data_IF_125536880455
#
_entry.id   IF_125536880455
#
_cell.length_a   1.000
_cell.length_b   1.000
_cell.length_c   1.000
_cell.angle_alpha   90.00
_cell.angle_beta   90.00
_cell.angle_gamma   90.00
#
_symmetry.space_group_name_H-M   'P 1'
#
loop_
_entity.id
_entity.type
_entity.pdbx_description
1 polymer ?
#
# COMPACT_ATOMS: atom_id res chain seq x y z
N UNK A 1 31.73 -9.24 8.75
CA UNK A 1 30.54 -7.71 8.20
C UNK A 1 29.98 -7.82 8.98
N UNK A 2 29.43 -6.41 9.70
CA UNK A 2 28.69 -5.89 10.43
C UNK A 2 27.21 -5.56 9.73
N UNK A 3 26.43 -6.44 9.92
CA UNK A 3 25.00 -6.22 9.39
C UNK A 3 24.64 -5.26 10.19
N UNK A 4 24.06 -4.41 9.12
CA UNK A 4 23.50 -3.06 9.44
C UNK A 4 21.73 -3.34 9.84
N UNK A 5 21.31 -4.09 11.25
CA UNK A 5 20.02 -4.28 11.66
C UNK A 5 19.43 -2.73 12.03
N UNK A 6 18.33 -2.71 11.84
CA UNK A 6 17.49 -1.70 12.13
C UNK A 6 17.41 -1.44 13.14
N UNK A 7 17.18 0.07 13.99
CA UNK A 7 17.28 0.45 15.10
C UNK A 7 15.70 -0.26 16.04
N UNK A 8 16.28 -1.12 16.93
CA UNK A 8 14.56 -1.65 17.88
C UNK A 8 15.65 -3.66 17.12
N UNK A 9 16.45 -4.03 16.03
CA UNK A 9 16.49 -5.07 15.43
C UNK A 9 17.63 -6.07 16.61
N UNK A 10 17.85 -5.30 17.70
CA UNK A 10 19.00 -5.63 18.60
C UNK A 10 19.31 -7.18 19.75
N UNK A 11 17.64 -6.99 19.84
CA UNK A 11 16.89 -8.12 21.10
C UNK A 11 16.34 -9.74 20.14
N UNK A 12 16.48 -9.70 19.08
CA UNK A 12 15.98 -10.96 18.43
C UNK A 12 16.24 -10.46 16.59
N UNK A 13 16.55 -11.31 15.92
CA UNK A 13 16.79 -10.88 14.02
C UNK A 13 15.16 -11.17 14.27
N UNK A 14 14.28 -10.17 13.52
CA UNK A 14 12.68 -10.59 13.95
C UNK A 14 12.29 -11.50 13.02
N UNK A 15 12.44 -11.25 11.23
CA UNK A 15 12.50 -11.81 10.52
C UNK A 15 12.96 -13.21 10.48
N UNK A 16 13.91 -13.52 11.39
CA UNK A 16 14.22 -15.17 11.19
C UNK A 16 14.07 -15.60 12.70
N UNK A 17 13.03 -15.17 13.25
CA UNK A 17 12.05 -16.09 14.25
C UNK A 17 10.55 -16.67 13.32
N UNK A 18 10.69 -16.16 12.05
CA UNK A 18 10.13 -16.90 11.00
C UNK A 18 10.58 -18.55 11.02
N UNK A 19 12.28 -19.11 10.91
CA UNK A 19 12.60 -19.82 10.81
C UNK A 19 12.58 -20.92 11.94
N UNK A 20 12.38 -21.03 13.42
CA UNK A 20 11.85 -21.92 14.23
C UNK A 20 10.34 -22.55 13.87
N UNK A 21 9.68 -21.27 13.54
CA UNK A 21 8.19 -21.79 13.38
C UNK A 21 8.47 -22.74 11.84
N UNK A 22 9.38 -22.11 10.89
CA UNK A 22 9.22 -23.55 9.78
C UNK A 22 9.85 -24.24 9.75
N UNK A 23 10.85 -24.61 10.45
CA UNK A 23 11.10 -26.13 10.94
C UNK A 23 10.07 -26.80 11.84
N UNK A 24 9.29 -26.58 12.50
CA UNK A 24 8.55 -27.24 13.27
C UNK A 24 7.09 -27.41 12.37
N UNK A 25 6.97 -27.10 10.88
CA UNK A 25 6.23 -27.14 10.27
C UNK A 25 4.93 -26.25 10.83
N UNK A 26 5.03 -25.04 11.49
CA UNK A 26 3.72 -24.23 11.68
C UNK A 26 3.97 -22.95 10.23
N UNK A 27 4.44 -22.72 9.31
CA UNK A 27 4.29 -21.49 8.43
C UNK A 27 4.87 -22.68 7.29
N UNK A 28 4.94 -22.29 6.39
CA UNK A 28 5.82 -22.63 4.51
C UNK A 28 5.69 -21.14 3.77
N UNK A 29 5.83 -21.55 2.48
CA UNK A 29 6.07 -20.39 1.55
C UNK A 29 7.57 -20.23 0.94
N UNK A 30 7.67 -19.81 -0.61
CA UNK A 30 8.40 -20.50 -1.52
C UNK A 30 9.77 -19.46 -0.92
N UNK A 31 9.59 -18.56 0.11
CA UNK A 31 11.10 -17.79 0.70
C UNK A 31 11.61 -18.82 1.88
N UNK A 32 10.68 -19.93 2.41
CA UNK A 32 11.00 -20.29 3.58
C UNK A 32 12.35 -20.98 3.48
N UNK A 33 12.85 -21.72 2.56
CA UNK A 33 13.83 -22.52 2.41
C UNK A 33 14.69 -21.81 1.93
N UNK A 34 14.85 -20.42 1.07
CA UNK A 34 15.68 -19.46 0.94
C UNK A 34 16.42 -18.90 2.10
N UNK A 35 15.24 -18.30 3.25
CA UNK A 35 15.23 -17.97 4.24
C UNK A 35 16.24 -19.02 5.49
N UNK A 36 15.80 -19.72 5.44
CA UNK A 36 15.70 -20.34 6.82
C UNK A 36 17.00 -21.90 6.89
N UNK A 37 17.46 -22.63 5.16
CA UNK A 37 17.65 -23.60 5.20
C UNK A 37 19.06 -23.15 4.43
N UNK A 38 18.85 -22.15 3.79
CA UNK A 38 20.46 -22.57 2.33
C UNK A 38 20.66 -21.24 2.18
N UNK A 39 20.21 -20.28 2.89
CA UNK A 39 20.33 -18.91 3.10
C UNK A 39 21.13 -18.02 1.72
N UNK A 40 19.84 -18.26 0.89
CA UNK A 40 20.15 -17.60 -0.21
C UNK A 40 19.55 -16.38 -0.29
N UNK A 41 18.76 -15.99 0.60
CA UNK A 41 17.63 -14.65 0.56
C UNK A 41 18.50 -14.15 1.73
N UNK A 42 19.60 -12.54 0.89
CA UNK A 42 20.56 -11.86 1.76
C UNK A 42 19.47 -10.60 2.32
N UNK A 43 19.90 -10.28 3.40
CA UNK A 43 19.43 -9.19 3.80
C UNK A 43 20.62 -8.07 3.63
N UNK A 44 20.59 -6.76 3.12
CA UNK A 44 21.10 -5.40 3.12
C UNK A 44 20.41 -4.52 3.90
N UNK A 45 20.77 -3.55 3.45
CA UNK A 45 20.66 -2.25 4.18
C UNK A 45 18.99 -2.06 4.41
N UNK A 46 19.02 -1.84 6.08
CA UNK A 46 17.56 -1.57 6.49
C UNK A 46 17.19 0.25 5.71
N UNK A 47 16.15 0.25 5.80
CA UNK A 47 14.96 1.11 5.15
C UNK A 47 14.49 1.80 5.95
N UNK A 48 14.16 1.05 7.48
CA UNK A 48 12.76 1.40 8.06
C UNK A 48 13.39 2.14 9.58
N UNK A 49 12.58 3.07 9.68
CA UNK A 49 12.68 3.87 10.74
C UNK A 49 12.20 3.59 11.95
N UNK A 50 11.22 3.21 11.91
CA UNK A 50 9.89 2.07 13.28
C UNK A 50 10.31 0.91 13.73
N UNK A 51 9.97 0.80 14.67
CA UNK A 51 10.16 -0.93 14.90
C UNK A 51 9.26 -1.79 14.79
N UNK A 52 8.08 -1.30 14.36
CA UNK A 52 7.02 -2.25 14.34
C UNK A 52 6.81 -2.92 13.03
N UNK A 53 8.10 -2.07 12.23
CA UNK A 53 7.66 -2.87 10.16
C UNK A 53 8.87 -2.63 9.63
N UNK A 54 9.79 -3.64 9.93
CA UNK A 54 11.35 -3.66 8.94
C UNK A 54 10.95 -3.99 8.17
N UNK A 55 11.70 -3.12 6.86
CA UNK A 55 11.82 -3.14 5.99
C UNK A 55 13.13 -3.08 5.28
N UNK A 56 14.18 -4.00 4.42
CA UNK A 56 15.77 -4.44 4.00
C UNK A 56 15.37 -4.59 2.54
N UNK A 57 16.27 -4.00 2.11
CA UNK A 57 17.11 -4.58 0.75
C UNK A 57 18.01 -5.64 0.77
N UNK A 58 16.85 -6.32 -0.34
CA UNK A 58 17.98 -7.84 -0.12
C UNK A 58 17.99 -8.32 -1.11
N UNK A 59 18.45 -9.21 -1.69
CA UNK A 59 19.02 -9.87 -2.74
C UNK A 59 18.29 -11.93 -3.03
N UNK A 60 17.26 -12.07 -3.82
CA UNK A 60 16.70 -13.64 -3.42
C UNK A 60 16.92 -14.20 -5.04
N UNK A 61 17.22 -15.26 -5.14
CA UNK A 61 17.65 -15.93 -6.61
C UNK A 61 18.43 -14.82 -7.57
N UNK A 62 19.17 -14.02 -7.41
CA UNK A 62 20.19 -12.80 -7.82
C UNK A 62 19.19 -11.94 -8.68
N UNK A 63 17.98 -11.98 -7.62
CA UNK A 63 17.00 -10.52 -8.19
C UNK A 63 17.35 -9.69 -6.99
N UNK A 64 17.07 -8.25 -7.02
CA UNK A 64 17.09 -6.98 -6.10
C UNK A 64 15.95 -6.98 -6.06
N UNK A 65 15.48 -7.29 -4.24
CA UNK A 65 14.30 -7.16 -3.90
C UNK A 65 14.37 -6.00 -2.66
N UNK A 66 12.69 -6.13 -1.91
CA UNK A 66 12.81 -5.71 -0.58
C UNK A 66 12.13 -6.34 -0.09
N UNK A 67 12.45 -6.97 1.08
CA UNK A 67 12.43 -7.94 2.43
C UNK A 67 11.10 -7.09 3.26
N UNK A 68 10.03 -7.31 3.38
CA UNK A 68 9.36 -6.28 4.54
C UNK A 68 8.92 -7.28 5.63
N UNK A 69 9.13 -7.08 6.70
CA UNK A 69 8.52 -7.98 8.11
C UNK A 69 7.70 -7.18 8.87
N UNK A 70 6.52 -7.76 9.35
CA UNK A 70 6.13 -7.15 10.13
C UNK A 70 6.43 -8.01 11.81
N UNK A 71 6.87 -7.02 12.27
CA UNK A 71 6.88 -7.24 14.11
C UNK A 71 5.61 -7.14 14.93
N UNK A 72 5.97 -8.52 15.29
CA UNK A 72 4.79 -8.64 16.41
C UNK A 72 4.75 -7.55 17.75
N UNK A 73 4.45 -6.52 18.20
CA UNK A 73 4.27 -5.91 19.03
C UNK A 73 2.45 -5.02 19.18
N UNK A 74 2.09 -5.16 20.01
CA UNK A 74 0.92 -4.77 20.77
C UNK A 74 0.05 -4.00 19.64
N UNK A 75 -0.92 -3.99 19.27
CA UNK A 75 -1.65 -3.28 18.35
C UNK A 75 -1.68 -1.75 19.26
N UNK A 76 -1.23 -0.64 18.76
CA UNK A 76 -2.03 0.30 19.22
C UNK A 76 -3.50 0.41 18.61
N UNK A 77 -4.52 0.51 19.51
CA UNK A 77 -5.72 0.77 19.65
C UNK A 77 -5.08 2.68 20.07
N UNK A 78 -5.51 3.25 19.06
CA UNK A 78 -5.98 4.91 19.64
C UNK A 78 -6.62 4.55 20.88
N UNK A 79 -6.29 5.52 21.72
CA UNK A 79 -6.61 5.50 23.18
C UNK A 79 -8.04 5.80 22.73
N UNK A 80 -8.85 5.46 22.87
CA UNK A 80 -10.73 5.56 22.91
C UNK A 80 -11.24 5.05 24.35
N UNK A 81 -11.65 5.14 25.33
CA UNK A 81 -11.86 4.59 26.68
C UNK A 81 -13.12 3.26 26.09
N UNK A 82 -12.90 2.24 26.30
CA UNK A 82 -13.70 1.46 26.84
C UNK A 82 -13.01 -0.30 26.84
N UNK A 83 -12.88 -0.78 28.14
CA UNK A 83 -12.49 -2.38 28.49
C UNK A 83 -12.80 -3.40 26.89
N UNK A 84 -12.31 -3.26 26.37
CA UNK A 84 -12.87 -4.93 25.55
C UNK A 84 -11.42 -5.67 25.68
N UNK A 85 -11.64 -7.07 26.13
CA UNK A 85 -10.20 -7.79 26.09
C UNK A 85 -9.53 -8.05 24.82
N UNK A 86 -8.29 -8.11 25.61
CA UNK A 86 -6.99 -7.75 24.71
C UNK A 86 -7.47 -9.21 23.88
N UNK A 87 -8.21 -9.21 22.14
CA UNK A 87 -7.44 -10.21 21.58
C UNK A 87 -6.05 -10.43 21.17
N UNK A 88 -5.06 -11.08 21.72
CA UNK A 88 -3.62 -12.03 21.16
C UNK A 88 -3.96 -12.09 19.84
N UNK A 89 -3.87 -11.61 18.73
CA UNK A 89 -3.97 -12.38 17.38
C UNK A 89 -2.61 -13.16 17.56
N UNK A 90 -2.45 -14.20 18.08
CA UNK A 90 -1.63 -15.01 17.68
C UNK A 90 -1.32 -15.44 16.19
N UNK A 91 -0.50 -14.65 15.69
CA UNK A 91 -0.23 -14.19 14.16
C UNK A 91 -0.68 -15.92 12.88
N UNK A 92 -0.53 -17.23 13.52
CA UNK A 92 -0.64 -18.17 13.10
C UNK A 92 -1.13 -19.42 13.59
N UNK A 93 -2.13 -19.14 14.80
CA UNK A 93 -2.82 -19.71 15.14
C UNK A 93 -4.29 -20.32 14.46
N UNK A 94 -4.26 -19.11 13.43
CA UNK A 94 -5.34 -19.67 12.73
C UNK A 94 -4.90 -19.96 10.99
N UNK A 95 -5.45 -21.19 10.11
CA UNK A 95 -6.01 -22.23 10.53
C UNK A 95 -5.74 -23.10 11.45
N UNK A 96 -6.67 -23.84 12.37
CA UNK A 96 -6.17 -24.89 13.56
C UNK A 96 -5.93 -25.93 12.45
N UNK A 97 -5.24 -27.06 13.41
CA UNK A 97 -4.82 -28.20 12.93
C UNK A 97 -5.88 -29.45 12.38
N UNK A 98 -6.19 -30.17 11.85
CA UNK A 98 -7.42 -30.64 11.09
C UNK A 98 -8.82 -29.96 10.13
N UNK A 99 -7.87 -28.68 9.69
CA UNK A 99 -8.98 -27.70 8.95
C UNK A 99 -8.62 -28.02 7.05
N UNK A 100 -9.73 -28.60 6.78
CA UNK A 100 -9.80 -28.77 5.42
C UNK A 100 -9.39 -27.74 4.16
N UNK A 101 -9.19 -28.34 2.97
CA UNK A 101 -8.94 -27.36 1.78
C UNK A 101 -10.17 -25.72 1.57
N UNK A 102 -11.28 -26.95 1.94
CA UNK A 102 -12.45 -26.24 1.60
C UNK A 102 -12.98 -25.47 2.98
N UNK A 103 -13.07 -26.26 4.10
CA UNK A 103 -12.66 -25.08 4.99
C UNK A 103 -12.32 -23.49 5.27
N UNK A 104 -10.95 -23.71 5.09
CA UNK A 104 -9.96 -22.70 4.76
C UNK A 104 -10.57 -21.87 3.74
N UNK A 105 -11.13 -22.12 2.39
CA UNK A 105 -11.64 -21.44 1.17
C UNK A 105 -12.86 -20.85 1.74
N UNK A 106 -13.91 -21.45 2.61
CA UNK A 106 -15.09 -20.54 3.46
C UNK A 106 -14.52 -19.79 4.30
N UNK A 107 -13.08 -20.15 4.83
CA UNK A 107 -12.65 -18.82 6.01
C UNK A 107 -12.07 -17.88 5.21
N UNK A 108 -11.62 -17.74 3.86
CA UNK A 108 -10.95 -16.75 3.45
C UNK A 108 -12.04 -16.66 2.32
N UNK A 109 -13.30 -16.96 2.01
CA UNK A 109 -14.69 -16.28 1.53
C UNK A 109 -15.32 -15.32 2.78
N UNK A 110 -15.24 -15.63 4.06
CA UNK A 110 -15.50 -14.78 5.43
C UNK A 110 -14.75 -13.75 5.46
N UNK A 111 -13.22 -14.07 5.56
CA UNK A 111 -12.17 -13.01 5.47
C UNK A 111 -13.01 -11.53 4.68
N UNK A 112 -12.63 -11.95 3.20
CA UNK A 112 -13.42 -10.98 2.72
C UNK A 112 -14.60 -10.10 2.34
N UNK A 113 -15.56 -11.25 2.71
CA UNK A 113 -17.03 -10.81 2.60
C UNK A 113 -16.48 -9.52 4.00
N UNK A 114 -15.95 -9.57 5.16
CA UNK A 114 -15.88 -9.30 6.25
C UNK A 114 -15.25 -7.86 5.94
N UNK A 115 -13.84 -7.75 5.03
CA UNK A 115 -13.07 -6.90 4.49
C UNK A 115 -13.89 -6.04 3.38
N UNK A 116 -14.45 -6.30 2.48
CA UNK A 116 -14.47 -6.31 1.36
C UNK A 116 -16.09 -5.73 1.03
N UNK A 117 -17.08 -6.04 1.52
CA UNK A 117 -18.30 -6.18 1.74
C UNK A 117 -18.64 -7.39 0.56
N UNK A 118 -20.38 -7.49 0.50
CA UNK A 118 -20.56 -8.18 -0.67
C UNK A 118 -20.09 -7.53 -2.27
N UNK A 119 -19.04 -8.49 -2.70
CA UNK A 119 -18.75 -8.68 -4.12
C UNK A 119 -19.10 -9.41 -4.99
N UNK A 120 -19.65 -9.05 -5.86
CA UNK A 120 -20.10 -10.30 -6.97
C UNK A 120 -18.74 -11.14 -7.21
N UNK A 121 -17.46 -11.04 -7.04
CA UNK A 121 -16.64 -11.66 -8.03
C UNK A 121 -15.47 -12.70 -6.44
N UNK A 122 -15.69 -12.27 -5.41
CA UNK A 122 -15.17 -12.74 -3.90
C UNK A 122 -14.71 -14.10 -4.57
N UNK A 123 -15.44 -14.63 -4.97
CA UNK A 123 -15.21 -16.41 -5.28
C UNK A 123 -13.67 -16.70 -6.50
N UNK A 124 -13.82 -15.60 -7.31
CA UNK A 124 -12.10 -15.52 -7.76
C UNK A 124 -11.34 -14.93 -7.08
N UNK A 125 -11.38 -14.26 -6.37
CA UNK A 125 -10.59 -13.76 -5.52
C UNK A 125 -9.54 -14.24 -4.61
N UNK A 126 -10.82 -15.56 -3.87
CA UNK A 126 -10.54 -16.54 -2.97
C UNK A 126 -9.61 -17.98 -3.60
N UNK A 127 -10.18 -18.07 -5.08
CA UNK A 127 -9.20 -18.78 -5.56
C UNK A 127 -7.84 -18.20 -6.19
N UNK A 128 -7.64 -17.16 -6.50
CA UNK A 128 -6.43 -16.54 -6.35
C UNK A 128 -5.45 -16.64 -5.24
N UNK A 129 -6.13 -16.52 -4.39
CA UNK A 129 -5.58 -16.45 -3.05
C UNK A 129 -4.88 -18.01 -2.97
N UNK A 130 -5.78 -19.26 -3.21
CA UNK A 130 -5.16 -20.32 -3.13
C UNK A 130 -3.97 -20.87 -3.78
N UNK A 131 -4.47 -19.98 -4.84
CA UNK A 131 -2.85 -20.14 -6.39
C UNK A 131 -1.63 -19.60 -6.03
N UNK A 132 -1.73 -18.79 -4.61
CA UNK A 132 -0.55 -17.85 -4.52
C UNK A 132 -0.21 -18.34 -3.40
N UNK A 133 -1.40 -19.55 -2.01
CA UNK A 133 -0.77 -19.93 -0.97
C UNK A 133 0.18 -21.35 -0.94
N UNK A 134 -0.73 -22.08 -2.23
CA UNK A 134 0.38 -22.99 -3.26
C UNK A 134 1.67 -22.51 -3.33
N UNK A 135 2.02 -22.13 -2.13
CA UNK A 135 4.12 -22.16 -2.81
C UNK A 135 4.59 -23.33 -3.32
N UNK A 136 4.45 -24.39 -3.05
CA UNK A 136 5.40 -25.52 -3.61
C UNK A 136 4.79 -25.78 -4.97
N UNK A 137 3.78 -25.18 -5.24
CA UNK A 137 3.03 -25.85 -6.80
C UNK A 137 2.78 -27.09 -7.21
N UNK A 138 2.41 -27.35 -5.62
CA UNK A 138 1.53 -29.14 -5.61
C UNK A 138 0.35 -29.39 -6.02
N UNK A 139 -0.62 -28.39 -6.06
CA UNK A 139 -1.74 -28.61 -6.42
C UNK A 139 -2.88 -28.35 -4.91
N UNK A 140 -1.87 -28.42 -3.92
CA UNK A 140 -2.83 -28.72 -2.71
C UNK A 140 -2.41 -27.47 -1.81
N UNK A 141 -2.80 -26.84 -0.83
CA UNK A 141 -2.19 -25.92 0.20
C UNK A 141 -2.43 -26.81 1.61
N UNK A 142 -1.52 -26.88 2.00
CA UNK A 142 -0.84 -27.60 3.71
C UNK A 142 -1.16 -26.54 4.50
N UNK A 143 -1.55 -27.34 5.73
CA UNK A 143 -1.33 -26.25 6.95
C UNK A 143 -0.07 -25.14 7.02
N UNK A 144 0.62 -25.37 6.73
CA UNK A 144 1.94 -24.21 6.90
C UNK A 144 1.51 -23.08 5.83
N UNK A 145 1.07 -23.35 4.75
CA UNK A 145 0.65 -22.83 3.65
C UNK A 145 -0.62 -21.88 4.21
N UNK A 146 -1.38 -22.52 4.43
CA UNK A 146 -2.60 -21.89 4.87
C UNK A 146 -2.83 -21.03 6.18
N UNK A 147 -1.68 -21.29 6.78
CA UNK A 147 -1.40 -20.22 7.60
C UNK A 147 -0.60 -19.41 7.59
N UNK A 148 0.44 -19.48 6.24
CA UNK A 148 1.07 -17.62 6.07
C UNK A 148 0.22 -16.96 5.43
N UNK A 149 -0.65 -17.88 4.14
CA UNK A 149 -1.57 -16.88 3.75
C UNK A 149 -2.72 -16.34 4.75
N UNK A 150 -2.77 -16.88 5.74
CA UNK A 150 -4.00 -16.01 6.50
C UNK A 150 -3.57 -14.87 7.53
N UNK A 151 -1.99 -14.94 7.59
CA UNK A 151 -1.55 -14.15 8.11
C UNK A 151 -0.90 -13.15 7.31
N UNK A 152 -0.68 -12.74 5.69
CA UNK A 152 -0.21 -12.48 5.39
C UNK A 152 -1.52 -12.10 4.59
N UNK A 153 -3.26 -11.98 4.46
CA UNK A 153 -4.11 -11.90 3.89
C UNK A 153 -4.54 -10.90 4.93
N UNK A 154 -4.31 -10.78 6.22
CA UNK A 154 -4.38 -9.47 6.96
C UNK A 154 -3.98 -8.31 7.00
N UNK A 155 -2.86 -8.37 6.00
CA UNK A 155 -2.46 -7.12 5.54
C UNK A 155 -2.56 -6.40 4.63
N UNK A 156 -3.33 -5.10 4.28
CA UNK A 156 -4.22 -4.91 3.24
C UNK A 156 -3.26 -4.77 2.45
N UNK A 157 -1.89 -4.34 2.51
CA UNK A 157 -0.52 -4.18 0.97
C UNK A 157 -0.76 -5.75 0.53
N UNK A 158 -0.29 -6.66 1.16
CA UNK A 158 -0.33 -8.29 0.69
C UNK A 158 -1.73 -8.21 -0.42
N UNK A 159 -2.47 -8.16 -0.01
CA UNK A 159 -4.15 -8.14 -0.28
C UNK A 159 -3.97 -7.57 -1.97
N UNK A 160 -3.26 -6.33 -1.91
CA UNK A 160 -3.27 -5.34 -3.08
C UNK A 160 -2.77 -5.44 -4.13
N UNK A 161 -1.08 -6.14 -3.54
CA UNK A 161 -0.49 -6.80 -4.55
C UNK A 161 -0.50 -8.05 -5.52
N UNK A 162 -1.64 -9.04 -4.60
CA UNK A 162 -1.98 -9.87 -5.39
C UNK A 162 -3.31 -9.45 -6.06
N UNK A 163 -4.16 -8.91 -5.91
CA UNK A 163 -5.26 -8.39 -6.35
C UNK A 163 -4.85 -6.88 -7.78
N UNK A 164 -3.61 -6.48 -7.88
CA UNK A 164 -2.88 -5.91 -8.84
C UNK A 164 -1.57 -6.13 -9.12
N UNK A 165 -1.50 -7.83 -9.21
CA UNK A 165 -0.04 -8.57 -9.58
C UNK A 165 0.15 -8.17 -11.38
N UNK A 166 -0.77 -7.76 -11.91
CA UNK A 166 -0.76 -7.66 -13.25
C UNK A 166 -0.68 -6.14 -13.60
N UNK A 167 -0.89 -5.40 -12.56
CA UNK A 167 -0.52 -4.16 -12.81
C UNK A 167 0.09 -3.03 -12.94
N UNK A 168 1.07 -2.44 -13.86
CA UNK A 168 2.68 -1.98 -14.42
C UNK A 168 3.28 -1.16 -12.48
N UNK A 169 2.12 -0.44 -12.13
CA UNK A 169 2.05 0.53 -11.28
C UNK A 169 2.28 -0.30 -9.44
N UNK A 170 2.25 -1.86 -9.54
CA UNK A 170 2.43 -2.38 -8.38
C UNK A 170 3.81 -3.54 -8.25
N UNK A 171 4.64 -3.02 -7.42
CA UNK A 171 5.45 -4.10 -7.17
C UNK A 171 5.55 -5.33 -7.48
N UNK A 172 5.70 -6.54 -8.27
CA UNK A 172 5.90 -7.57 -8.04
C UNK A 172 6.05 -8.49 -6.81
N UNK A 173 5.25 -9.12 -6.15
CA UNK A 173 5.00 -10.63 -5.14
C UNK A 173 6.54 -11.50 -5.89
N UNK A 174 7.52 -11.04 -4.92
CA UNK A 174 8.53 -12.51 -5.29
C UNK A 174 8.01 -13.89 -4.35
N UNK A 175 7.53 -13.43 -3.34
CA UNK A 175 7.15 -14.86 -2.44
C UNK A 175 7.23 -14.50 -0.86
N UNK A 176 6.91 -15.17 -0.26
CA UNK A 176 6.94 -15.14 1.28
C UNK A 176 7.06 -16.47 1.98
N UNK A 177 7.41 -15.85 3.70
CA UNK A 177 7.75 -17.22 4.79
C UNK A 177 7.17 -16.81 5.41
N UNK A 178 5.68 -17.25 6.07
CA UNK A 178 4.86 -17.34 7.08
C UNK A 178 4.04 -15.45 6.84
N UNK A 179 4.12 -14.57 7.55
CA UNK A 179 4.16 -13.09 7.71
C UNK A 179 5.05 -12.10 7.16
N UNK A 180 5.88 -13.01 7.17
CA UNK A 180 7.54 -12.54 5.70
C UNK A 180 7.06 -11.99 4.40
N UNK A 181 7.28 -11.22 3.58
CA UNK A 181 7.28 -11.21 2.06
C UNK A 181 8.29 -10.21 1.50
N UNK A 182 8.11 -10.50 0.30
CA UNK A 182 9.59 -10.08 -0.68
C UNK A 182 9.12 -9.69 -1.93
N UNK A 183 9.33 -8.55 -2.20
CA UNK A 183 8.36 -7.68 -3.37
C UNK A 183 9.73 -6.87 -4.15
N UNK A 184 9.82 -6.99 -5.40
CA UNK A 184 10.56 -6.34 -6.47
C UNK A 184 10.85 -4.84 -5.95
N UNK A 185 12.51 -4.86 -5.66
CA UNK A 185 12.95 -3.30 -5.51
C UNK A 185 12.81 -2.16 -6.33
N UNK A 186 11.90 -0.98 -6.17
CA UNK A 186 11.66 0.24 -6.88
C UNK A 186 13.22 0.80 -6.81
N UNK A 187 13.42 1.48 -7.68
CA UNK A 187 14.82 2.35 -7.61
C UNK A 187 14.55 3.50 -7.31
N UNK A 188 13.84 4.08 -7.31
CA UNK A 188 13.81 5.76 -6.91
C UNK A 188 12.49 5.49 -6.27
N UNK A 189 12.38 5.25 -4.87
CA UNK A 189 11.86 5.21 -3.81
C UNK A 189 10.73 6.84 -3.40
N UNK A 190 10.73 7.41 -4.08
CA UNK A 190 9.91 8.67 -3.86
C UNK A 190 9.58 9.55 -4.82
N UNK A 191 8.58 10.12 -4.89
CA UNK A 191 8.38 10.95 -6.60
C UNK A 191 9.36 12.21 -6.63
N UNK A 192 9.95 12.63 -5.75
CA UNK A 192 10.74 13.87 -6.29
C UNK A 192 12.26 13.06 -6.60
N UNK A 193 12.36 11.68 -5.99
CA UNK A 193 13.87 11.31 -6.84
C UNK A 193 14.62 10.89 -5.15
N UNK A 194 14.12 11.67 -4.56
CA UNK A 194 15.30 11.29 -2.96
C UNK A 194 14.30 10.96 -1.92
N UNK A 195 14.80 10.26 -1.05
CA UNK A 195 14.40 9.87 -0.09
C UNK A 195 15.36 10.62 0.78
N UNK A 196 15.24 12.11 1.69
CA UNK A 196 16.02 12.61 2.45
C UNK A 196 15.89 11.66 3.94
N UNK A 197 16.81 11.26 4.61
CA UNK A 197 16.71 10.43 6.27
C UNK A 197 16.26 11.87 7.33
N UNK A 198 15.59 11.18 8.33
CA UNK A 198 14.83 12.46 8.80
C UNK A 198 15.27 12.95 9.61
N UNK A 199 16.70 12.88 10.02
CA UNK A 199 17.78 13.31 10.72
C UNK A 199 17.82 14.78 10.27
N UNK A 200 18.38 14.49 8.49
CA UNK A 200 18.47 15.81 7.45
C UNK A 200 17.03 16.49 7.14
N UNK A 201 16.37 15.86 7.01
CA UNK A 201 15.19 17.05 7.10
C UNK A 201 14.96 17.89 8.05
N UNK A 202 15.45 16.97 9.67
CA UNK A 202 15.09 18.40 10.57
C UNK A 202 15.61 19.71 10.59
N UNK A 203 16.69 19.68 9.87
CA UNK A 203 17.85 20.81 9.60
C UNK A 203 17.78 21.54 8.57
N UNK A 204 16.99 21.58 7.67
CA UNK A 204 16.54 21.54 5.52
C UNK A 204 15.64 23.15 6.18
N UNK A 205 15.65 24.14 6.16
CA UNK A 205 14.71 25.04 6.07
C UNK A 205 13.53 24.75 4.76
N UNK A 206 12.37 24.91 5.32
CA UNK A 206 10.89 25.02 4.40
C UNK A 206 11.24 25.51 2.51
N UNK A 207 11.68 26.47 2.76
CA UNK A 207 11.90 27.34 1.37
C UNK A 207 13.62 26.72 0.44
N UNK A 208 14.36 26.01 1.39
CA UNK A 208 15.12 25.29 0.75
C UNK A 208 15.04 23.89 0.26
N UNK A 209 13.90 23.69 0.73
CA UNK A 209 13.35 21.74 0.77
C UNK A 209 13.04 21.93 -0.41
N UNK A 210 11.89 22.86 -0.94
CA UNK A 210 11.50 22.86 -2.47
C UNK A 210 12.51 23.19 -3.36
N UNK A 211 13.64 23.78 -3.18
CA UNK A 211 14.34 24.12 -4.25
C UNK A 211 15.65 22.52 -4.31
N UNK A 212 15.87 22.06 -3.08
CA UNK A 212 16.06 20.78 -3.78
C UNK A 212 15.22 19.66 -4.41
N UNK A 213 14.23 19.35 -3.71
CA UNK A 213 13.66 18.38 -4.67
C UNK A 213 13.31 19.18 -6.05
N UNK A 214 13.80 20.24 -6.94
CA UNK A 214 13.98 20.36 -7.94
C UNK A 214 15.00 19.89 -9.07
N UNK A 215 16.24 19.65 -7.55
CA UNK A 215 17.42 19.74 -8.46
C UNK A 215 17.49 17.75 -9.29
N UNK A 216 16.63 17.16 -8.27
CA UNK A 216 16.12 15.62 -8.67
C UNK A 216 15.42 15.50 -8.89
N UNK A 217 14.00 16.39 -9.24
CA UNK A 217 12.85 15.79 -10.09
C UNK A 217 13.01 15.61 -11.29
N UNK A 218 12.72 14.77 -11.93
CA UNK A 218 13.20 14.16 -13.41
C UNK A 218 12.39 15.33 -14.57
N UNK A 219 12.70 15.25 -15.91
CA UNK A 219 12.44 16.51 -16.81
C UNK A 219 11.05 16.43 -16.83
N UNK A 220 10.28 17.35 -17.34
CA UNK A 220 8.84 17.43 -17.27
C UNK A 220 8.04 16.22 -17.89
N UNK A 221 8.36 15.54 -19.31
CA UNK A 221 8.20 14.44 -19.64
C UNK A 221 7.69 13.53 -18.70
N UNK A 222 8.78 13.19 -18.32
CA UNK A 222 9.00 11.81 -17.02
C UNK A 222 8.01 12.31 -15.78
N UNK A 223 7.83 13.49 -15.59
CA UNK A 223 7.33 13.71 -14.67
C UNK A 223 5.67 13.75 -15.12
N UNK A 224 5.07 13.56 -16.10
CA UNK A 224 3.90 13.72 -16.55
C UNK A 224 3.79 12.25 -17.17
N UNK A 225 4.41 11.24 -17.14
CA UNK A 225 4.43 9.60 -17.39
C UNK A 225 4.35 9.30 -15.77
N UNK A 226 5.15 9.65 -14.93
CA UNK A 226 4.59 8.89 -13.52
C UNK A 226 3.62 9.50 -13.44
N UNK A 227 3.03 10.70 -13.45
CA UNK A 227 1.52 10.86 -12.87
C UNK A 227 0.32 10.48 -13.61
N UNK A 228 0.83 9.89 -15.02
CA UNK A 228 -0.16 9.26 -15.40
C UNK A 228 -0.18 7.93 -14.86
N UNK A 229 0.53 7.26 -14.67
CA UNK A 229 0.90 6.51 -13.72
C UNK A 229 0.04 6.04 -12.40
N UNK A 230 -0.13 7.26 -11.85
CA UNK A 230 -0.78 7.67 -10.37
C UNK A 230 -2.23 7.67 -10.77
N UNK A 231 -2.47 8.27 -11.98
CA UNK A 231 -4.23 8.40 -12.17
C UNK A 231 -4.47 7.25 -12.50
N UNK A 232 -3.74 6.38 -13.11
CA UNK A 232 -3.68 4.88 -13.33
C UNK A 232 -4.39 3.82 -12.36
N UNK A 233 -3.25 3.98 -11.04
CA UNK A 233 -3.31 3.30 -10.42
C UNK A 233 -4.38 3.68 -9.25
N UNK A 234 -4.92 5.43 -9.47
CA UNK A 234 -6.55 5.52 -8.28
C UNK A 234 -7.64 4.92 -9.27
N UNK A 235 -7.49 4.79 -10.69
CA UNK A 235 -9.23 4.35 -10.66
C UNK A 235 -8.93 2.83 -10.97
N UNK A 236 -7.65 2.05 -10.92
CA UNK A 236 -7.70 0.55 -10.40
C UNK A 236 -8.01 0.00 -9.12
N UNK A 237 -8.12 0.96 -8.27
CA UNK A 237 -8.13 1.20 -6.29
C UNK A 237 -9.76 1.66 -6.66
N UNK A 238 -9.79 2.29 -7.35
CA UNK A 238 -11.53 3.11 -7.04
C UNK A 238 -12.47 2.20 -7.96
N UNK A 239 -12.20 1.74 -9.04
CA UNK A 239 -13.27 0.78 -9.98
C UNK A 239 -13.09 -0.29 -9.83
N UNK A 240 -11.67 -1.34 -8.80
CA UNK A 240 -11.52 -2.47 -9.08
C UNK A 240 -12.62 -3.54 -8.94
N UNK A 241 -12.58 -4.48 -9.36
CA UNK A 241 -13.81 -5.75 -9.40
C UNK A 241 -13.90 -6.34 -7.95
N UNK A 242 -12.91 -5.96 -6.89
CA UNK A 242 -13.31 -6.24 -5.47
C UNK A 242 -13.37 -5.39 -4.76
N UNK A 243 -14.47 -3.97 -5.47
CA UNK A 243 -14.69 -2.89 -4.72
C UNK A 243 -13.70 -1.76 -4.27
N UNK A 244 -14.58 -0.63 -3.96
CA UNK A 244 -13.49 0.58 -3.51
C UNK A 244 -12.36 0.23 -2.40
N UNK A 245 -11.30 0.50 -3.20
CA UNK A 245 -10.16 0.97 -1.87
C UNK A 245 -9.80 2.98 -1.88
N UNK A 246 -9.64 2.82 -0.60
CA UNK A 246 -9.34 4.58 -0.17
C UNK A 246 -7.87 4.61 0.07
N UNK A 247 -7.23 5.55 -0.15
CA UNK A 247 -5.93 5.90 -0.10
C UNK A 247 -5.75 6.61 1.01
N UNK A 248 -5.63 6.42 2.14
CA UNK A 248 -4.79 6.99 3.56
C UNK A 248 -3.72 7.31 3.95
N UNK A 249 -2.84 7.43 3.16
CA UNK A 249 -2.00 7.87 2.92
C UNK A 249 -1.24 8.48 1.94
N UNK A 250 -1.83 10.14 1.37
CA UNK A 250 -0.83 9.92 -0.39
C UNK A 250 -0.12 11.11 0.30
N UNK A 251 1.11 10.32 -0.09
CA UNK A 251 2.62 11.10 0.44
C UNK A 251 3.49 11.00 -0.86
N UNK A 252 4.01 12.05 -1.05
CA UNK A 252 5.14 11.47 -2.29
C UNK A 252 6.47 10.03 -1.52
N UNK A 253 6.44 10.03 -0.22
CA UNK A 253 7.48 9.03 -0.15
C UNK A 253 6.75 7.59 -0.11
N UNK A 254 5.35 7.20 -0.25
CA UNK A 254 4.32 6.12 -0.83
C UNK A 254 4.92 5.83 -2.18
N UNK A 255 5.15 6.71 -2.92
CA UNK A 255 5.32 6.57 -4.64
C UNK A 255 6.78 6.27 -4.91
N UNK A 256 6.93 5.97 -5.88
CA UNK A 256 8.45 5.93 -6.59
C UNK A 256 8.26 5.19 -8.05
N UNK A 257 9.62 5.02 -8.90
CA UNK A 257 9.67 4.77 -10.10
C UNK A 257 10.74 3.92 -10.43
N UNK A 258 10.44 3.33 -11.52
CA UNK A 258 11.70 2.75 -12.54
C UNK A 258 12.39 3.89 -13.25
N UNK A 259 13.64 3.24 -13.64
CA UNK A 259 14.34 3.78 -14.31
C UNK A 259 13.68 4.04 -16.25
N UNK A 260 12.51 3.59 -16.08
CA UNK A 260 11.92 4.19 -17.74
C UNK A 260 10.70 5.28 -17.19
N UNK A 261 10.74 5.57 -15.83
CA UNK A 261 10.08 6.31 -14.84
C UNK A 261 8.31 6.16 -14.96
N UNK A 262 8.22 4.50 -14.98
CA UNK A 262 6.89 4.24 -14.48
C UNK A 262 6.81 3.98 -13.04
N UNK A 263 5.96 4.78 -12.82
CA UNK A 263 5.33 4.69 -11.37
C UNK A 263 5.12 3.12 -10.72
N UNK A 264 6.07 3.37 -9.73
CA UNK A 264 5.55 2.05 -8.40
C UNK A 264 5.19 2.54 -7.30
N UNK A 265 4.07 1.46 -6.64
CA UNK A 265 3.53 1.75 -5.08
C UNK A 265 4.67 1.23 -4.12
N UNK A 266 5.47 2.24 -3.82
CA UNK A 266 6.22 1.55 -2.26
C UNK A 266 5.52 0.99 -1.28
N UNK A 267 5.02 1.73 -0.85
CA UNK A 267 3.67 2.00 0.69
C UNK A 267 2.53 1.59 0.39
N UNK A 268 1.81 0.48 0.32
CA UNK A 268 0.28 0.82 0.34
C UNK A 268 -0.25 0.19 1.59
N UNK A 269 0.33 0.10 2.83
CA UNK A 269 -0.44 -0.74 3.78
C UNK A 269 -1.57 0.43 4.11
N UNK A 270 -1.91 1.52 3.70
CA UNK A 270 -2.75 2.88 3.94
C UNK A 270 -3.86 2.69 3.44
N UNK A 271 -3.68 1.90 1.99
CA UNK A 271 -4.69 1.95 1.57
C UNK A 271 -6.01 0.59 1.73
N UNK A 272 -6.59 1.05 1.94
CA UNK A 272 -7.79 0.45 2.99
C UNK A 272 -9.12 -0.08 2.13
N UNK A 273 -9.89 -0.92 2.25
CA UNK A 273 -11.23 -1.27 1.71
C UNK A 273 -12.38 -0.02 2.29
N UNK A 274 -13.12 0.58 1.14
CA UNK A 274 -14.07 1.27 2.01
C UNK A 274 -15.03 1.02 3.33
N UNK A 275 -15.63 -0.22 2.99
CA UNK A 275 -16.58 -0.58 3.70
C UNK A 275 -15.63 -0.94 4.99
N UNK A 276 -14.30 -1.57 5.35
CA UNK A 276 -13.46 -1.48 6.48
C UNK A 276 -13.49 0.11 7.11
N UNK A 277 -13.12 0.66 6.31
CA UNK A 277 -12.73 2.18 6.66
C UNK A 277 -14.47 2.39 7.77
N UNK A 278 -15.55 2.41 6.91
CA UNK A 278 -16.89 2.74 7.27
C UNK A 278 -17.02 2.19 9.18
N UNK A 279 -16.74 0.79 9.22
CA UNK A 279 -16.64 0.10 9.85
C UNK A 279 -15.57 0.88 11.67
N UNK A 280 -14.76 1.06 10.94
CA UNK A 280 -13.40 1.37 11.67
C UNK A 280 -13.83 2.75 12.37
N UNK A 281 -14.44 3.68 11.03
CA UNK A 281 -14.62 5.31 11.49
C UNK A 281 -15.87 5.41 12.25
N UNK A 282 -17.01 4.44 12.32
CA UNK A 282 -18.52 5.03 12.39
C UNK A 282 -18.29 4.86 14.09
N UNK A 283 -18.98 5.73 14.63
CA UNK A 283 -19.16 5.10 16.07
C UNK A 283 -17.71 5.95 16.99
N UNK A 284 -16.78 6.73 17.01
CA UNK A 284 -15.77 7.42 17.00
C UNK A 284 -16.40 8.49 17.52
N UNK A 285 -16.07 8.55 18.65
CA UNK A 285 -16.34 9.59 19.25
C UNK A 285 -15.60 11.17 18.50
N UNK A 286 -16.22 12.37 18.61
CA UNK A 286 -15.85 13.51 17.95
C UNK A 286 -15.98 14.34 18.58
N UNK A 287 -15.40 15.69 18.87
CA UNK A 287 -15.62 17.05 18.91
C UNK A 287 -15.71 18.25 17.95
N UNK A 288 -15.04 17.66 16.96
CA UNK A 288 -14.91 18.60 15.48
C UNK A 288 -14.35 17.60 14.24
N UNK A 289 -14.82 18.02 13.18
CA UNK A 289 -14.35 17.05 11.91
C UNK A 289 -13.31 16.64 11.81
N UNK A 290 -11.78 17.72 12.59
CA UNK A 290 -10.32 17.31 12.43
C UNK A 290 -10.28 16.16 13.59
N UNK A 291 -11.14 15.37 14.50
CA UNK A 291 -10.72 14.36 15.27
C UNK A 291 -11.41 12.68 14.34
N UNK A 292 -12.24 12.76 13.11
CA UNK A 292 -12.64 12.14 12.39
C UNK A 292 -11.77 12.04 11.05
N UNK A 293 -9.98 11.18 11.52
CA UNK A 293 -9.18 11.41 10.43
C UNK A 293 -8.75 9.75 10.66
N UNK A 294 -8.53 9.44 9.54
CA UNK A 294 -7.88 7.58 9.50
C UNK A 294 -7.19 8.01 8.83
N UNK A 295 -5.77 7.51 9.31
CA UNK A 295 -4.40 7.37 8.48
C UNK A 295 -4.11 8.99 9.00
N UNK A 296 -3.45 9.35 7.42
CA UNK A 296 -3.44 11.28 7.69
C UNK A 296 -3.93 12.09 6.56
N UNK A 297 -5.02 11.74 5.54
CA UNK A 297 -5.56 12.18 4.90
C UNK A 297 -7.59 12.15 4.75
N UNK A 298 -7.47 10.34 4.78
CA UNK A 298 -9.08 10.02 5.18
C UNK A 298 -9.73 10.60 6.08
N UNK A 299 -10.65 11.52 5.73
CA UNK A 299 -11.42 12.75 6.75
C UNK A 299 -12.96 12.49 6.44
N UNK A 300 -13.45 12.18 7.75
CA UNK A 300 -15.36 12.50 7.11
C UNK A 300 -15.66 13.35 8.25
N UNK A 301 -16.94 13.78 8.49
CA UNK A 301 -17.53 14.77 9.44
C UNK A 301 -18.09 14.23 10.91
N UNK A 302 -17.85 15.20 11.64
CA UNK A 302 -18.44 14.89 13.07
C UNK A 302 -19.75 15.27 13.38
N UNK A 303 -20.60 14.19 13.55
CA UNK A 303 -22.42 14.73 13.43
C UNK A 303 -22.43 15.19 14.93
N UNK A 304 -22.68 16.27 15.12
CA UNK A 304 -22.26 17.24 16.20
C UNK A 304 -23.62 16.75 17.22
N UNK A 305 -24.87 16.31 16.63
CA UNK A 305 -26.27 15.89 17.36
C UNK A 305 -26.06 14.67 18.47
N UNK A 306 -24.76 13.26 17.59
CA UNK A 306 -24.63 12.02 18.24
C UNK A 306 -23.12 12.12 18.91
N UNK A 307 -22.04 13.45 18.54
CA UNK A 307 -20.78 13.50 19.18
C UNK A 307 -20.05 12.19 18.51
N UNK A 308 -20.22 12.08 17.31
CA UNK A 308 -19.86 10.60 16.98
C UNK A 308 -19.51 10.94 15.49
N UNK A 309 -18.40 10.26 14.50
CA UNK A 309 -17.95 10.62 13.32
C UNK A 309 -18.97 10.12 12.23
N UNK A 310 -19.23 10.46 11.01
CA UNK A 310 -19.75 10.09 9.92
C UNK A 310 -19.01 8.92 9.15
N UNK A 311 -19.76 7.96 8.58
CA UNK A 311 -19.04 7.03 8.01
C UNK A 311 -18.48 7.02 6.26
N UNK A 312 -19.32 8.58 5.45
CA UNK A 312 -18.89 9.26 4.31
C UNK A 312 -17.64 9.50 4.07
N UNK A 313 -16.80 9.80 3.21
CA UNK A 313 -15.81 9.92 3.52
C UNK A 313 -15.75 11.49 2.62
N UNK A 314 -15.17 12.44 3.08
CA UNK A 314 -15.52 13.95 2.46
C UNK A 314 -14.43 13.80 0.80
N UNK A 315 -13.58 13.52 0.70
CA UNK A 315 -12.61 13.32 -0.35
C UNK A 315 -12.40 12.13 -1.11
N UNK A 316 -12.19 12.10 -2.19
CA UNK A 316 -11.75 10.95 -2.94
C UNK A 316 -10.71 11.08 -3.28
N UNK A 317 -10.01 9.74 -3.69
CA UNK A 317 -8.51 9.64 -4.34
C UNK A 317 -8.03 10.22 -5.41
N UNK A 318 -8.74 10.54 -5.96
CA UNK A 318 -8.15 11.59 -7.36
C UNK A 318 -8.14 12.87 -7.06
N UNK A 319 -9.06 13.37 -5.86
CA UNK A 319 -8.86 14.86 -5.07
C UNK A 319 -7.25 14.93 -4.50
N UNK A 320 -7.05 13.32 -3.91
CA UNK A 320 -5.58 13.96 -2.53
C UNK A 320 -4.48 13.27 -3.75
N UNK A 321 -4.90 12.58 -4.99
CA UNK A 321 -3.62 12.56 -6.44
C UNK A 321 -3.65 13.56 -6.78
N UNK A 322 -4.36 14.38 -7.07
CA UNK A 322 -4.33 15.96 -8.02
C UNK A 322 -4.09 16.49 -7.11
N UNK A 323 -3.85 16.71 -5.23
CA UNK A 323 -3.23 17.61 -4.36
C UNK A 323 -1.92 17.31 -4.80
N UNK A 324 -1.27 16.07 -4.24
CA UNK A 324 -0.47 15.76 -4.85
C UNK A 324 0.80 16.00 -6.08
N UNK A 325 0.35 16.17 -6.77
CA UNK A 325 0.75 16.22 -8.57
C UNK A 325 0.56 17.49 -8.80
N UNK A 326 -0.23 18.33 -8.40
CA UNK A 326 -0.37 19.71 -8.14
C UNK A 326 1.18 20.62 -8.37
N UNK A 327 1.89 21.08 -7.72
CA UNK A 327 3.22 21.59 -7.13
C UNK A 327 4.45 20.59 -7.91
N UNK A 328 3.91 19.46 -8.52
CA UNK A 328 5.21 18.57 -9.18
C UNK A 328 5.10 18.48 -10.42
N UNK A 329 3.80 18.52 -11.44
CA UNK A 329 2.73 18.97 -12.32
C UNK A 329 3.43 20.72 -12.97
N UNK A 330 2.95 21.33 -12.39
CA UNK A 330 2.91 23.10 -12.38
C UNK A 330 4.52 23.55 -12.56
N UNK A 331 5.24 22.58 -11.73
CA UNK A 331 6.49 23.14 -11.59
C UNK A 331 7.22 22.47 -13.09
N UNK A 332 8.03 23.56 -14.05
CA UNK A 332 8.45 23.02 -15.14
C UNK A 332 7.75 22.53 -16.63
N UNK A 333 6.13 23.04 -16.36
CA UNK A 333 5.47 22.95 -17.13
C UNK A 333 5.18 23.53 -18.43
N UNK A 334 5.51 23.34 -19.41
CA UNK A 334 5.21 23.76 -20.75
C UNK A 334 4.23 24.54 -21.19
N UNK A 335 4.52 26.37 -21.64
CA UNK A 335 3.75 27.20 -21.47
C UNK A 335 2.53 26.70 -22.44
N UNK A 336 1.96 25.66 -23.22
CA UNK A 336 1.04 25.71 -24.14
C UNK A 336 0.09 24.85 -23.07
N UNK A 337 0.35 24.13 -22.16
CA UNK A 337 -0.80 23.34 -21.53
C UNK A 337 -1.01 24.13 -19.97
N UNK A 338 0.13 24.50 -19.76
CA UNK A 338 0.30 25.04 -18.25
C UNK A 338 -1.02 25.72 -17.59
N UNK A 339 -1.64 26.52 -17.90
CA UNK A 339 -3.10 26.84 -18.33
C UNK A 339 -4.21 26.23 -17.60
N UNK A 340 -4.60 24.81 -19.11
CA UNK A 340 -5.31 24.30 -19.06
C UNK A 340 -5.08 22.98 -17.81
N UNK A 341 -3.75 22.76 -17.54
CA UNK A 341 -3.57 21.72 -16.45
C UNK A 341 -4.01 22.10 -15.24
N UNK A 342 -3.35 23.83 -14.85
CA UNK A 342 -3.53 24.10 -13.55
C UNK A 342 -5.14 24.27 -12.93
N UNK A 343 -6.17 24.57 -14.15
CA UNK A 343 -7.56 24.45 -13.71
C UNK A 343 -8.15 23.46 -13.65
N UNK A 344 -7.30 22.17 -14.22
CA UNK A 344 -7.73 20.62 -14.61
C UNK A 344 -7.72 20.36 -13.06
N UNK A 345 -6.23 20.18 -12.22
CA UNK A 345 -5.82 19.84 -11.32
C UNK A 345 -6.77 20.67 -10.50
N UNK A 346 -7.13 22.35 -10.12
CA UNK A 346 -8.16 23.10 -9.62
C UNK A 346 -9.44 22.66 -9.29
N UNK A 347 -9.97 21.87 -10.62
CA UNK A 347 -10.95 21.19 -10.33
C UNK A 347 -11.38 19.59 -9.93
N UNK A 348 -10.36 19.12 -9.74
CA UNK A 348 -10.05 17.55 -9.44
C UNK A 348 -9.61 17.97 -8.30
N UNK A 349 -9.38 18.69 -7.64
CA UNK A 349 -9.05 19.09 -6.02
C UNK A 349 -10.00 19.49 -5.53
N UNK A 350 -10.89 20.49 -5.96
CA UNK A 350 -12.35 20.79 -5.67
C UNK A 350 -13.46 19.77 -5.45
N UNK A 351 -13.29 17.99 -5.73
CA UNK A 351 -13.70 16.53 -6.03
C UNK A 351 -14.49 16.56 -4.70
N UNK A 352 -15.45 15.99 -4.18
CA UNK A 352 -16.33 16.05 -3.31
C UNK A 352 -16.92 14.60 -2.93
N UNK A 353 -17.38 13.96 -2.28
CA UNK A 353 -18.13 12.94 -1.94
C UNK A 353 -18.98 13.16 -1.98
N UNK A 354 -20.31 13.48 -3.05
CA UNK A 354 -21.61 13.54 -2.78
C UNK A 354 -22.54 12.55 -3.90
N UNK A 355 -23.44 11.83 -3.50
CA UNK A 355 -24.00 10.48 -3.96
C UNK A 355 -24.58 10.22 -5.46
N UNK A 356 -24.90 11.30 -6.24
CA UNK A 356 -25.59 10.95 -7.35
C UNK A 356 -24.82 11.92 -8.81
N UNK A 357 -23.34 12.47 -8.77
CA UNK A 357 -23.20 12.97 -10.24
C UNK A 357 -21.38 12.85 -10.20
N UNK A 358 -20.99 11.43 -9.34
CA UNK A 358 -19.59 11.38 -8.96
C UNK A 358 -19.05 10.82 -9.77
N UNK A 359 -19.10 9.92 -10.22
CA UNK A 359 -18.52 8.78 -11.15
C UNK A 359 -18.64 9.32 -12.57
N UNK A 360 -19.44 9.68 -13.14
CA UNK A 360 -19.09 10.74 -14.63
C UNK A 360 -17.98 11.73 -14.20
N UNK A 361 -18.64 12.80 -13.26
CA UNK A 361 -17.20 14.06 -13.10
C UNK A 361 -15.91 13.25 -12.51
N UNK A 362 -16.01 12.17 -11.66
CA UNK A 362 -14.48 11.54 -11.66
C UNK A 362 -13.98 11.16 -12.86
N UNK A 363 -14.66 10.38 -13.92
CA UNK A 363 -13.78 9.63 -14.96
C UNK A 363 -14.09 10.61 -15.86
N UNK A 364 -14.57 11.98 -16.21
CA UNK A 364 -14.01 12.86 -17.24
C UNK A 364 -12.86 13.55 -16.97
N UNK A 365 -12.95 14.08 -15.40
CA UNK A 365 -11.60 14.74 -14.87
C UNK A 365 -10.25 14.00 -15.31
N UNK A 366 -10.71 12.40 -14.55
CA UNK A 366 -9.69 11.83 -14.99
C UNK A 366 -9.14 11.59 -16.64
N UNK A 367 -9.98 10.98 -17.08
CA UNK A 367 -9.43 10.99 -18.63
C UNK A 367 -9.17 12.41 -19.29
N UNK A 368 -9.59 13.31 -18.69
CA UNK A 368 -9.16 15.02 -19.54
C UNK A 368 -7.98 15.23 -18.81
N UNK A 369 -7.39 14.72 -17.86
CA UNK A 369 -5.88 14.73 -17.13
C UNK A 369 -4.96 14.14 -17.95
N UNK A 370 -5.39 12.65 -18.12
CA UNK A 370 -4.75 11.60 -18.80
C UNK A 370 -4.14 12.20 -20.36
N UNK A 371 -5.69 12.44 -21.22
CA UNK A 371 -5.59 13.30 -22.20
C UNK A 371 -4.50 13.99 -22.74
N UNK A 372 -4.49 15.25 -21.37
CA UNK A 372 -3.92 16.54 -21.77
C UNK A 372 -2.26 15.85 -21.53
N UNK A 373 -1.47 15.02 -20.72
CA UNK A 373 -0.79 14.45 -19.79
C UNK A 373 0.13 13.43 -21.54
N UNK A 374 -0.66 12.76 -21.73
CA UNK A 374 0.05 12.06 -23.15
C UNK A 374 -0.20 12.63 -24.19
N UNK A 375 -1.02 13.61 -24.66
CA UNK A 375 -0.56 14.67 -25.80
C UNK A 375 0.71 15.40 -25.40
N UNK A 376 1.22 15.53 -24.27
CA UNK A 376 2.58 16.06 -24.98
C UNK A 376 3.72 14.88 -24.60
N UNK A 377 3.48 14.05 -24.35
CA UNK A 377 4.69 13.14 -23.88
C UNK A 377 4.94 12.03 -25.49
N UNK A 378 3.51 11.66 -26.23
CA UNK A 378 3.53 11.19 -27.68
C UNK A 378 4.14 12.16 -28.19
N UNK A 379 4.44 13.32 -28.54
CA UNK A 379 5.35 14.05 -29.53
C UNK A 379 6.70 14.28 -28.82
N UNK A 380 7.46 13.62 -27.76
CA UNK A 380 8.48 13.40 -27.22
C UNK A 380 9.46 12.24 -27.50
N UNK A 381 10.09 11.78 -28.58
CA UNK A 381 11.13 10.70 -29.14
C UNK A 381 11.81 9.94 -27.60
N UNK A 382 10.84 9.86 -26.55
CA UNK A 382 12.00 9.52 -25.53
C UNK A 382 10.92 8.50 -24.93
N UNK A 383 9.95 7.50 -25.55
CA UNK A 383 9.39 6.85 -25.32
C UNK A 383 9.97 5.27 -24.64
#
# INVERSE_FOLDING_TARGET
MARSLCPGAWLRKPCYLQCDKYKTGVIDGPACNSLCVTETLYFGKCLSTKPNNQMYLGIWDNLPGVVKCQMEQALHLDFGTELEPRKEIVLFDKPTRGTTVQKFKEMVYSLFKAKLGDQGNLSELVNLILTVADGDKDGQVSLGEAKSAWALLQLNEFLLMVILQDKEHTPKLMGFCGDLYVMESVEYTSLYGISLPWVIELFIPSGFRRSMDQLFTPSWPRKAKIAIGLLEFVEDVFHGPYGNFLMCDTSAKNLGYNDKYDLKMVDMRKIVPETNLKELIKDRHCESDLDCVYGTDCRTSCDQSTMKCTSEVIQPNLAKACQLLKDYLLRGAPSEIREELEKQLYSCIALKVTANQMEMEHSLILNNLKTLLWKKISYTNDS
#
